data_IF_339668942239
#
_entry.id   IF_339668942239
#
_cell.length_a   1.000
_cell.length_b   1.000
_cell.length_c   1.000
_cell.angle_alpha   90.00
_cell.angle_beta   90.00
_cell.angle_gamma   90.00
#
_symmetry.space_group_name_H-M   'P 1'
#
loop_
_entity.id
_entity.type
_entity.pdbx_description
1 polymer ?
#
# COMPACT_ATOMS: atom_id res chain seq x y z
N UNK A 1 33.61 7.45 -60.37
CA UNK A 1 34.45 7.29 -59.58
C UNK A 1 33.87 7.61 -58.08
N UNK A 2 34.65 6.57 -57.20
CA UNK A 2 34.18 6.85 -56.02
C UNK A 2 34.72 7.90 -54.77
N UNK A 3 33.47 8.25 -54.38
CA UNK A 3 34.18 9.36 -52.98
C UNK A 3 33.44 8.97 -51.96
N UNK A 4 34.26 8.44 -51.36
CA UNK A 4 34.20 7.87 -49.55
C UNK A 4 34.62 9.32 -48.86
N UNK A 5 33.34 9.24 -47.87
CA UNK A 5 33.15 10.54 -46.60
C UNK A 5 33.14 9.57 -45.24
N UNK A 6 33.85 8.74 -44.76
CA UNK A 6 33.92 8.56 -43.24
C UNK A 6 32.94 9.79 -42.74
N UNK A 7 32.21 9.26 -41.67
CA UNK A 7 31.33 10.14 -40.72
C UNK A 7 31.89 9.65 -39.14
N UNK A 8 32.71 10.37 -38.45
CA UNK A 8 32.97 10.24 -36.95
C UNK A 8 31.77 9.53 -36.07
N UNK A 9 32.20 8.49 -35.24
CA UNK A 9 31.45 7.85 -34.41
C UNK A 9 31.89 8.43 -33.15
N UNK A 10 30.94 9.61 -32.67
CA UNK A 10 31.75 9.44 -31.00
C UNK A 10 30.97 8.50 -29.87
N UNK A 11 31.95 7.75 -29.35
CA UNK A 11 31.14 6.55 -28.36
C UNK A 11 31.50 7.30 -26.87
N UNK A 12 30.20 7.81 -26.49
CA UNK A 12 29.95 7.92 -24.75
C UNK A 12 30.60 6.83 -24.36
N UNK A 13 31.58 6.79 -23.26
CA UNK A 13 31.50 5.54 -22.45
C UNK A 13 30.44 5.68 -21.07
N UNK A 14 30.00 4.56 -20.96
CA UNK A 14 28.75 4.60 -19.55
C UNK A 14 29.61 4.53 -18.59
N UNK A 15 29.58 5.17 -17.68
CA UNK A 15 29.67 5.18 -16.18
C UNK A 15 29.07 4.07 -15.04
N UNK A 16 30.24 2.95 -14.66
CA UNK A 16 29.77 2.56 -13.68
C UNK A 16 28.91 2.57 -12.76
N UNK A 17 27.65 1.98 -12.21
CA UNK A 17 27.02 2.40 -11.25
C UNK A 17 27.95 1.98 -9.70
N UNK A 18 27.56 2.83 -8.82
CA UNK A 18 28.37 2.96 -7.51
C UNK A 18 27.71 1.72 -6.88
N UNK A 19 28.13 1.28 -5.59
CA UNK A 19 27.19 0.85 -4.98
C UNK A 19 26.47 1.21 -3.66
N UNK A 20 25.19 0.74 -4.00
CA UNK A 20 23.59 1.59 -2.75
C UNK A 20 23.92 1.01 -1.79
N UNK A 21 23.93 1.69 -0.31
CA UNK A 21 24.04 1.56 0.90
C UNK A 21 23.24 0.54 1.44
N UNK A 22 23.24 -0.07 2.15
CA UNK A 22 22.41 -1.02 3.03
C UNK A 22 21.84 -1.07 4.17
N UNK A 23 21.39 0.23 4.21
CA UNK A 23 20.76 0.75 5.72
C UNK A 23 19.92 2.03 5.44
N UNK A 24 18.87 1.90 5.57
CA UNK A 24 17.77 3.20 5.87
C UNK A 24 18.43 4.68 6.74
N UNK A 25 18.30 5.41 6.52
CA UNK A 25 18.57 6.58 7.18
C UNK A 25 17.22 6.67 8.15
N UNK A 26 17.48 6.56 9.15
CA UNK A 26 16.15 7.01 10.07
C UNK A 26 16.24 8.72 10.42
N UNK A 27 14.45 8.67 10.64
CA UNK A 27 14.34 10.27 10.52
C UNK A 27 14.24 10.38 11.74
N UNK A 28 14.79 10.10 13.35
CA UNK A 28 14.74 10.53 14.02
C UNK A 28 15.73 10.34 14.81
N UNK A 29 16.83 11.62 14.60
CA UNK A 29 17.79 11.04 15.84
C UNK A 29 18.27 12.90 15.84
N UNK A 30 17.34 13.61 16.60
CA UNK A 30 17.81 15.17 17.27
C UNK A 30 18.46 14.80 18.61
N UNK A 31 19.51 14.83 19.00
CA UNK A 31 20.10 14.76 20.55
C UNK A 31 19.68 15.50 21.38
N UNK A 32 18.94 14.55 22.46
CA UNK A 32 18.60 14.96 23.66
C UNK A 32 20.05 14.88 25.00
N UNK A 33 20.33 15.87 25.12
CA UNK A 33 21.59 15.92 26.16
C UNK A 33 21.11 16.08 27.94
N UNK A 34 20.82 15.35 28.39
CA UNK A 34 20.30 15.08 29.98
C UNK A 34 21.18 16.06 30.82
N UNK A 35 20.15 16.66 31.37
CA UNK A 35 20.69 17.63 32.99
C UNK A 35 20.89 16.75 33.76
N UNK A 36 21.83 16.60 34.59
CA UNK A 36 22.03 16.14 36.18
C UNK A 36 20.94 16.44 37.23
N UNK A 37 20.49 15.35 37.47
CA UNK A 37 20.00 15.04 39.16
C UNK A 37 19.89 16.73 40.01
N UNK A 38 18.65 16.15 41.10
CA UNK A 38 18.81 16.07 42.26
C UNK A 38 17.57 15.56 43.05
N UNK A 39 18.24 14.38 44.25
CA UNK A 39 17.39 13.69 45.36
C UNK A 39 16.72 14.66 46.17
N UNK A 40 15.64 13.68 45.94
CA UNK A 40 14.72 14.30 47.73
C UNK A 40 14.32 12.81 48.25
N UNK A 41 14.39 12.06 49.07
CA UNK A 41 14.11 11.31 49.43
C UNK A 41 12.52 11.81 50.42
N UNK A 42 11.72 11.16 50.32
CA UNK A 42 10.63 11.57 51.98
C UNK A 42 9.60 10.10 51.93
N UNK A 43 10.03 9.52 53.29
CA UNK A 43 9.81 8.23 53.69
C UNK A 43 8.07 8.03 53.79
N UNK A 44 7.50 7.05 53.71
CA UNK A 44 6.21 6.27 53.99
C UNK A 44 6.02 5.51 54.97
N UNK A 45 5.21 5.55 56.13
CA UNK A 45 5.00 4.60 57.16
C UNK A 45 4.02 3.48 56.89
N UNK A 46 3.96 2.46 56.95
CA UNK A 46 2.85 1.65 56.59
C UNK A 46 1.93 1.24 58.24
N UNK A 47 0.89 1.23 58.02
CA UNK A 47 0.02 0.72 59.32
C UNK A 47 -1.18 0.11 58.42
N UNK A 48 -1.83 -1.31 59.15
CA UNK A 48 -2.43 -2.35 58.42
C UNK A 48 -4.05 -2.10 58.88
N UNK A 49 -4.91 -3.11 58.48
CA UNK A 49 -6.23 -2.74 57.86
C UNK A 49 -7.24 -3.19 59.10
N UNK A 50 -9.04 -2.24 58.43
CA UNK A 50 -9.95 -2.16 59.00
C UNK A 50 -10.80 -2.16 58.02
N UNK A 51 -11.62 -3.83 57.73
CA UNK A 51 -12.74 -4.10 57.11
C UNK A 51 -13.87 -3.04 57.82
N UNK A 52 -15.00 -2.71 56.75
CA UNK A 52 -16.81 -2.83 56.84
C UNK A 52 -17.41 -1.73 55.94
N UNK A 53 -18.32 -2.68 55.27
CA UNK A 53 -19.77 -2.19 54.17
C UNK A 53 -20.37 -0.98 54.80
N UNK A 54 -20.14 -0.30 53.72
CA UNK A 54 -21.33 0.74 53.08
C UNK A 54 -21.51 1.09 51.62
N UNK A 55 -22.69 0.90 51.23
CA UNK A 55 -23.45 1.04 50.38
C UNK A 55 -23.63 2.60 50.11
N UNK A 56 -22.89 3.64 48.98
CA UNK A 56 -23.28 4.93 49.07
C UNK A 56 -24.14 5.21 47.31
N UNK A 57 -24.87 4.71 47.37
CA UNK A 57 -25.36 5.68 46.26
C UNK A 57 -24.97 7.31 46.12
N UNK A 58 -24.48 7.51 44.82
CA UNK A 58 -24.25 8.67 44.53
C UNK A 58 -24.65 8.73 42.86
N UNK A 59 -26.08 9.44 42.90
CA UNK A 59 -26.52 9.89 41.83
C UNK A 59 -26.02 11.13 41.75
N UNK A 60 -25.63 11.53 40.70
CA UNK A 60 -25.15 12.64 40.02
C UNK A 60 -26.19 13.07 38.50
N UNK A 61 -26.66 13.69 39.13
CA UNK A 61 -27.56 14.59 37.90
C UNK A 61 -27.21 15.10 36.89
N UNK A 62 -27.26 14.79 35.49
CA UNK A 62 -27.14 15.27 34.45
C UNK A 62 -27.70 16.59 34.19
N UNK A 63 -27.11 17.94 34.75
CA UNK A 63 -27.89 18.92 33.70
C UNK A 63 -27.71 19.21 32.50
N UNK A 64 -28.59 19.01 31.62
CA UNK A 64 -28.55 19.13 30.15
C UNK A 64 -28.08 20.66 29.64
N UNK A 65 -26.94 21.36 29.60
CA UNK A 65 -26.81 22.28 28.61
C UNK A 65 -26.68 22.08 27.31
N UNK A 66 -27.24 22.40 26.10
CA UNK A 66 -27.19 21.78 24.61
C UNK A 66 -25.93 22.96 24.05
N UNK A 67 -24.81 22.21 24.26
CA UNK A 67 -23.77 23.06 23.66
C UNK A 67 -23.64 21.92 22.06
N UNK A 68 -23.69 22.02 20.95
CA UNK A 68 -23.61 21.47 20.01
C UNK A 68 -21.77 21.30 19.38
N UNK A 69 -20.78 21.04 20.57
CA UNK A 69 -19.46 20.97 20.21
C UNK A 69 -19.14 19.41 20.45
N UNK A 70 -19.03 18.83 18.69
CA UNK A 70 -17.86 17.57 18.55
C UNK A 70 -16.96 17.93 19.05
N UNK A 71 -15.78 17.24 19.56
CA UNK A 71 -14.73 17.64 20.59
C UNK A 71 -13.96 17.43 18.80
N UNK A 72 -13.78 18.67 18.11
CA UNK A 72 -12.65 18.62 16.40
C UNK A 72 -11.26 18.06 16.88
N UNK A 73 -10.67 18.35 18.22
CA UNK A 73 -9.05 18.36 19.00
C UNK A 73 -8.98 16.73 18.74
N UNK A 74 -9.67 15.72 19.12
CA UNK A 74 -9.30 14.26 19.30
C UNK A 74 -8.89 13.71 17.64
N UNK A 75 -10.21 14.21 16.83
CA UNK A 75 -10.59 13.60 14.81
C UNK A 75 -9.51 14.02 14.51
N UNK A 76 -8.72 15.28 14.45
CA UNK A 76 -7.77 16.21 14.09
C UNK A 76 -6.17 15.90 14.25
N UNK A 77 -6.29 15.70 15.45
CA UNK A 77 -5.00 14.28 15.83
C UNK A 77 -5.24 12.70 15.05
N UNK A 78 -6.36 12.23 15.35
CA UNK A 78 -5.90 11.11 14.32
C UNK A 78 -5.76 10.78 12.99
N UNK A 79 -6.46 12.26 12.07
CA UNK A 79 -6.03 11.99 10.99
C UNK A 79 -4.65 12.05 10.51
N UNK A 80 -4.17 13.59 11.37
CA UNK A 80 -2.96 13.86 11.56
C UNK A 80 -2.35 12.59 11.14
N UNK A 81 -2.28 11.65 12.50
CA UNK A 81 -1.58 10.32 12.60
C UNK A 81 -1.63 9.54 11.74
N UNK A 82 -2.74 9.28 11.23
CA UNK A 82 -2.85 8.11 9.91
C UNK A 82 -2.61 8.90 8.99
N UNK A 83 -2.75 10.03 7.92
CA UNK A 83 -1.66 10.41 7.17
C UNK A 83 -0.19 10.36 7.35
N UNK A 84 0.18 10.32 8.51
CA UNK A 84 2.01 10.59 9.10
C UNK A 84 2.22 8.93 8.36
N UNK A 85 1.52 7.97 9.14
CA UNK A 85 1.62 6.54 8.85
C UNK A 85 1.88 6.18 7.15
N UNK A 86 0.76 6.44 6.53
CA UNK A 86 0.35 6.44 5.28
C UNK A 86 1.82 7.08 4.40
N UNK A 87 1.88 8.21 5.00
CA UNK A 87 3.31 8.57 4.27
C UNK A 87 4.31 7.92 4.72
N UNK A 88 4.48 7.47 5.82
CA UNK A 88 5.47 6.74 5.83
C UNK A 88 5.42 5.52 4.77
N UNK A 89 4.60 4.63 4.93
CA UNK A 89 4.35 3.24 3.46
C UNK A 89 4.83 3.86 2.23
N UNK A 90 4.39 4.87 1.89
CA UNK A 90 4.37 5.32 0.78
C UNK A 90 5.97 5.78 0.66
N UNK A 91 6.83 6.20 1.16
CA UNK A 91 8.05 6.08 1.33
C UNK A 91 8.76 5.58 1.44
N UNK A 92 8.39 4.16 1.55
CA UNK A 92 8.98 3.22 1.86
C UNK A 92 8.95 2.50 0.20
N UNK A 93 7.50 2.49 -0.29
CA UNK A 93 7.47 2.12 -1.67
C UNK A 93 8.07 2.72 -2.51
N UNK A 94 7.90 4.49 -2.58
CA UNK A 94 8.70 4.94 -3.46
C UNK A 94 10.33 4.54 -3.50
N UNK A 95 10.53 4.51 -2.19
CA UNK A 95 11.94 4.19 -2.74
C UNK A 95 12.87 3.22 -2.95
N UNK A 96 11.59 1.80 -2.93
CA UNK A 96 11.92 0.74 -3.80
C UNK A 96 11.78 0.22 -4.72
N UNK A 97 10.66 1.18 -5.50
CA UNK A 97 9.73 1.37 -6.99
C UNK A 97 10.48 2.52 -7.79
N UNK A 98 11.24 2.67 -8.56
CA UNK A 98 11.50 3.67 -9.00
C UNK A 98 10.95 3.87 -10.08
N UNK A 99 10.18 3.16 -10.60
CA UNK A 99 8.93 2.96 -11.75
C UNK A 99 8.10 3.83 -11.40
N UNK A 100 7.42 3.54 -10.32
CA UNK A 100 6.24 3.83 -9.98
C UNK A 100 6.45 5.66 -9.19
N UNK A 101 7.81 5.69 -8.68
CA UNK A 101 8.37 7.12 -8.38
C UNK A 101 8.30 7.90 -9.85
N UNK A 102 8.84 7.60 -10.77
CA UNK A 102 8.97 8.61 -11.83
C UNK A 102 8.03 9.02 -12.75
N UNK A 103 6.55 7.55 -12.64
CA UNK A 103 5.30 7.51 -13.11
C UNK A 103 4.35 9.26 -12.40
N UNK A 104 4.78 9.34 -10.86
CA UNK A 104 4.27 10.19 -10.34
C UNK A 104 5.09 11.50 -10.47
N UNK A 105 6.64 11.30 -10.66
CA UNK A 105 6.66 12.61 -11.10
C UNK A 105 6.56 12.75 -12.71
N UNK A 106 6.03 12.15 -13.28
CA UNK A 106 5.69 12.39 -14.67
C UNK A 106 4.49 13.38 -15.09
N UNK A 107 3.73 12.91 -13.83
CA UNK A 107 2.31 13.07 -14.17
C UNK A 107 2.29 14.54 -13.55
N UNK A 108 3.13 14.69 -12.34
CA UNK A 108 3.27 15.91 -12.01
C UNK A 108 3.53 17.34 -12.85
N UNK A 109 4.54 17.09 -13.95
CA UNK A 109 5.33 17.94 -14.64
C UNK A 109 4.49 17.67 -15.74
N UNK A 110 3.47 17.02 -16.02
CA UNK A 110 2.27 17.04 -17.21
C UNK A 110 1.62 18.30 -17.08
N UNK A 111 1.23 18.62 -16.20
CA UNK A 111 0.06 19.79 -15.65
C UNK A 111 -0.01 20.45 -14.44
N UNK A 112 -0.61 20.90 -13.94
CA UNK A 112 -1.12 21.15 -12.01
C UNK A 112 -1.45 20.41 -11.75
N UNK A 113 -1.49 18.94 -11.91
CA UNK A 113 -2.46 18.04 -11.61
C UNK A 113 -2.23 17.50 -10.41
N UNK A 114 -3.20 17.18 -9.53
CA UNK A 114 -3.49 16.96 -7.86
C UNK A 114 -3.42 15.34 -7.93
N UNK A 115 -2.65 14.84 -7.92
CA UNK A 115 -2.16 13.37 -7.95
C UNK A 115 -3.61 13.13 -6.89
N UNK A 116 -4.12 12.16 -6.81
CA UNK A 116 -5.13 11.57 -6.01
C UNK A 116 -4.96 10.16 -5.91
N UNK A 117 -5.29 9.51 -4.81
CA UNK A 117 -4.76 8.07 -4.91
C UNK A 117 -6.34 7.15 -4.82
N UNK A 118 -6.27 6.28 -5.43
CA UNK A 118 -8.03 5.93 -5.68
C UNK A 118 -8.01 4.84 -4.15
N UNK A 119 -6.54 3.95 -4.17
CA UNK A 119 -6.45 2.60 -3.26
C UNK A 119 -5.24 2.58 -3.13
N UNK A 120 -5.04 1.81 -2.18
CA UNK A 120 -3.59 1.02 -1.37
C UNK A 120 -4.28 0.09 -1.40
N UNK A 121 -2.95 -1.12 -1.93
CA UNK A 121 -3.22 -2.30 -1.45
C UNK A 121 -2.64 -3.56 -0.88
N UNK A 122 -2.90 -4.18 -0.01
CA UNK A 122 -1.89 -4.60 0.71
C UNK A 122 -1.87 -6.65 0.62
N UNK A 123 -0.78 -7.47 0.55
CA UNK A 123 -0.97 -8.92 0.37
C UNK A 123 -0.37 -9.14 2.03
N UNK A 124 -1.04 -10.52 2.13
CA UNK A 124 -0.51 -10.90 4.08
C UNK A 124 -1.28 -12.73 3.32
N UNK A 125 -0.70 -13.12 4.89
CA UNK A 125 -1.04 -14.62 4.82
C UNK A 125 -1.81 -15.05 5.64
N UNK A 126 -2.96 -15.89 5.33
CA UNK A 126 -4.06 -16.27 5.35
C UNK A 126 -3.86 -17.00 6.75
N UNK A 127 -3.04 -16.99 7.63
CA UNK A 127 -3.25 -17.83 8.72
C UNK A 127 -2.90 -17.41 10.24
N UNK A 128 -2.96 -18.17 11.25
CA UNK A 128 -2.39 -17.71 12.92
C UNK A 128 -2.46 -16.25 12.84
N UNK A 129 -3.71 -14.95 12.60
CA UNK A 129 -4.11 -13.77 12.46
C UNK A 129 -2.87 -13.09 11.44
N UNK A 130 -1.94 -13.34 10.62
CA UNK A 130 -1.20 -12.96 9.90
C UNK A 130 -1.83 -12.57 8.15
N UNK A 131 -3.46 -12.32 8.40
CA UNK A 131 -4.26 -12.19 7.11
C UNK A 131 -4.53 -11.11 7.26
N UNK A 132 -5.76 -11.13 6.52
CA UNK A 132 -6.35 -9.49 6.13
C UNK A 132 -6.50 -8.60 7.78
N UNK A 133 -7.35 -9.31 8.75
CA UNK A 133 -6.82 -8.81 9.82
C UNK A 133 -6.12 -8.09 10.46
N UNK A 134 -4.61 -8.56 10.21
CA UNK A 134 -3.46 -7.83 10.70
C UNK A 134 -3.14 -6.52 10.46
N UNK A 135 -3.79 -6.01 8.86
CA UNK A 135 -3.86 -4.55 8.60
C UNK A 135 -5.13 -4.05 8.71
N UNK A 136 -5.97 -4.62 8.32
CA UNK A 136 -7.47 -4.11 8.59
C UNK A 136 -7.60 -3.34 9.58
N UNK A 137 -7.08 -3.92 10.73
CA UNK A 137 -7.12 -3.00 11.85
C UNK A 137 -6.92 -1.92 11.89
N UNK A 138 -5.58 -1.54 11.40
CA UNK A 138 -5.20 -0.07 11.78
C UNK A 138 -6.08 0.52 11.04
N UNK A 139 -6.82 -0.30 9.98
CA UNK A 139 -7.68 1.01 9.15
C UNK A 139 -9.19 1.68 9.67
N UNK A 140 -9.40 0.15 10.47
CA UNK A 140 -10.78 0.10 11.48
C UNK A 140 -10.95 1.21 12.71
N UNK A 141 -9.44 1.61 12.92
CA UNK A 141 -9.23 2.01 13.98
C UNK A 141 -9.09 3.56 14.01
N UNK A 142 -8.82 3.94 12.39
CA UNK A 142 -9.48 5.36 11.75
C UNK A 142 -10.58 5.46 11.08
N UNK A 143 -11.53 4.67 11.39
CA UNK A 143 -12.76 4.91 10.90
C UNK A 143 -13.12 4.12 9.34
N UNK A 144 -12.13 3.68 8.67
CA UNK A 144 -12.96 3.00 7.41
C UNK A 144 -13.63 1.59 7.93
N UNK A 145 -14.62 1.90 6.71
CA UNK A 145 -15.53 0.45 6.69
C UNK A 145 -15.35 -0.42 6.18
N UNK A 146 -15.60 -1.89 6.48
CA UNK A 146 -15.28 -2.78 5.46
C UNK A 146 -16.31 -2.88 4.30
N UNK A 147 -16.32 -3.50 3.38
CA UNK A 147 -17.63 -3.44 2.61
C UNK A 147 -16.87 -5.06 2.19
N UNK A 148 -17.45 -5.02 0.50
CA UNK A 148 -17.41 -6.42 0.04
C UNK A 148 -16.41 -7.41 -0.04
N UNK A 149 -16.58 -8.92 -0.27
CA UNK A 149 -15.28 -9.68 -0.09
C UNK A 149 -15.59 -10.34 -1.58
N UNK A 150 -13.51 -10.16 -1.85
CA UNK A 150 -13.80 -10.62 -3.39
C UNK A 150 -12.91 -12.53 -3.77
N UNK A 151 -13.23 -12.99 -4.35
CA UNK A 151 -12.46 -14.25 -3.81
C UNK A 151 -11.44 -14.81 -5.64
N UNK A 152 -10.72 -15.11 -5.34
CA UNK A 152 -9.94 -15.65 -6.30
C UNK A 152 -9.53 -17.55 -6.23
N UNK A 153 -10.78 -18.31 -6.90
CA UNK A 153 -10.68 -19.86 -6.93
C UNK A 153 -9.16 -20.27 -7.16
N UNK A 154 -8.85 -19.80 -8.44
CA UNK A 154 -7.96 -20.40 -9.08
C UNK A 154 -6.11 -19.77 -8.64
N UNK A 155 -6.26 -18.72 -7.75
CA UNK A 155 -5.07 -18.22 -7.36
C UNK A 155 -4.79 -18.61 -5.98
N UNK A 156 -5.99 -19.23 -5.01
CA UNK A 156 -6.34 -19.92 -3.29
C UNK A 156 -6.42 -18.05 -2.72
N UNK A 157 -6.84 -17.15 -3.41
CA UNK A 157 -6.90 -15.71 -2.84
C UNK A 157 -8.24 -15.58 -2.45
N UNK A 158 -8.67 -14.75 -1.06
CA UNK A 158 -9.78 -13.41 -0.61
C UNK A 158 -9.04 -12.35 -0.87
N UNK A 159 -10.03 -11.03 -0.74
CA UNK A 159 -9.73 -9.92 -0.47
C UNK A 159 -10.87 -9.05 -0.20
N UNK A 160 -10.30 -8.10 1.10
CA UNK A 160 -11.60 -7.53 1.23
C UNK A 160 -11.39 -6.09 1.47
N UNK A 161 -12.30 -5.10 0.77
CA UNK A 161 -11.83 -3.61 0.51
C UNK A 161 -12.26 -2.71 2.12
N UNK A 162 -12.18 -1.53 1.81
CA UNK A 162 -12.19 -0.20 3.01
C UNK A 162 -12.38 0.84 2.67
N UNK A 163 -13.58 1.45 2.88
CA UNK A 163 -13.65 2.24 2.34
C UNK A 163 -13.74 3.37 3.56
N UNK A 164 -12.91 4.72 2.96
CA UNK A 164 -12.51 6.15 3.97
C UNK A 164 -13.34 6.41 4.75
N UNK A 165 -13.28 7.45 6.04
CA UNK A 165 -14.23 7.77 6.97
C UNK A 165 -14.32 8.76 5.66
N UNK A 166 -16.21 9.46 5.96
CA UNK A 166 -16.65 10.43 5.04
C UNK A 166 -16.03 11.47 5.01
N UNK A 167 -15.57 12.17 6.56
CA UNK A 167 -15.78 13.30 6.99
C UNK A 167 -14.05 13.67 7.07
N UNK A 168 -13.80 13.28 6.12
CA UNK A 168 -12.07 13.61 5.80
C UNK A 168 -11.99 14.33 4.65
N UNK A 169 -12.48 15.89 4.50
CA UNK A 169 -12.18 16.80 3.71
C UNK A 169 -10.46 16.85 4.03
N UNK A 170 -10.03 16.59 1.97
CA UNK A 170 -8.82 16.49 2.18
C UNK A 170 -8.04 17.82 2.42
N UNK A 171 -7.11 18.11 2.58
CA UNK A 171 -6.49 19.36 3.27
C UNK A 171 -6.26 20.12 1.98
N UNK A 172 -6.68 20.06 0.62
CA UNK A 172 -6.13 20.34 -0.33
C UNK A 172 -4.69 20.40 -0.97
N UNK A 173 -4.10 19.06 -0.32
CA UNK A 173 -3.38 18.20 -0.88
C UNK A 173 -2.98 17.20 -1.77
N UNK A 174 -2.03 16.68 -1.92
CA UNK A 174 -1.90 14.79 -2.99
C UNK A 174 -1.88 13.95 -2.66
N UNK A 175 -2.09 13.31 -3.18
CA UNK A 175 -1.17 11.43 -2.70
C UNK A 175 -2.23 11.35 -1.52
N UNK A 176 -1.10 11.00 -0.56
CA UNK A 176 -1.43 10.69 0.82
C UNK A 176 -2.58 11.79 1.71
N UNK A 177 -2.19 13.38 1.47
CA UNK A 177 -2.57 14.46 1.90
C UNK A 177 -3.83 14.95 1.21
N UNK A 178 -4.39 14.51 0.11
CA UNK A 178 -5.92 14.31 -0.62
C UNK A 178 -6.84 13.88 -0.07
N UNK A 179 -7.78 13.24 -0.73
CA UNK A 179 -8.91 12.08 -0.64
C UNK A 179 -8.13 11.08 0.38
N UNK A 180 -8.90 10.83 1.28
CA UNK A 180 -8.22 9.02 2.09
C UNK A 180 -8.25 8.28 0.88
N UNK A 181 -7.54 7.35 0.49
CA UNK A 181 -7.67 6.50 -0.43
C UNK A 181 -8.63 5.12 0.23
N UNK A 182 -9.14 4.45 -0.68
CA UNK A 182 -9.65 2.94 -0.65
C UNK A 182 -8.85 2.30 0.04
N UNK A 183 -9.14 0.86 0.77
CA UNK A 183 -7.74 0.05 1.21
C UNK A 183 -7.82 -1.33 0.68
N UNK A 184 -7.33 -1.82 0.18
CA UNK A 184 -7.91 -3.22 -0.41
C UNK A 184 -6.40 -4.10 0.17
N UNK A 185 -7.20 -5.52 0.82
CA UNK A 185 -6.60 -5.92 1.49
C UNK A 185 -6.76 -7.49 0.99
N UNK A 186 -5.71 -8.39 0.26
CA UNK A 186 -6.07 -9.76 0.17
C UNK A 186 -4.79 -10.66 1.26
N UNK A 187 -5.46 -11.87 1.36
CA UNK A 187 -4.92 -12.79 2.06
C UNK A 187 -4.66 -13.99 1.23
N UNK A 188 -3.48 -14.88 1.36
CA UNK A 188 -3.71 -16.37 0.47
C UNK A 188 -4.47 -17.37 1.74
N UNK A 189 -5.20 -17.86 1.11
CA UNK A 189 -5.66 -19.18 1.81
C UNK A 189 -4.67 -20.50 2.03
N UNK A 190 -4.08 -20.15 3.08
CA UNK A 190 -2.77 -21.35 3.21
C UNK A 190 -3.01 -22.08 3.74
N UNK A 191 -3.94 -22.60 4.04
CA UNK A 191 -4.78 -23.78 4.38
C UNK A 191 -5.15 -24.70 2.79
N UNK A 192 -5.41 -24.17 1.77
CA UNK A 192 -5.44 -24.82 0.20
C UNK A 192 -4.24 -24.79 -0.43
N UNK A 193 -3.47 -24.54 -0.02
CA UNK A 193 -2.20 -24.98 -0.42
C UNK A 193 -1.52 -26.48 -0.18
N UNK A 194 -0.37 -26.44 -1.23
CA UNK A 194 0.33 -28.09 -0.67
C UNK A 194 1.42 -28.14 0.68
N UNK A 195 1.06 -29.02 1.36
CA UNK A 195 1.89 -29.03 2.49
C UNK A 195 3.23 -28.35 2.68
N UNK A 196 4.11 -28.69 1.34
CA UNK A 196 5.41 -28.44 1.31
C UNK A 196 5.06 -26.85 1.61
N UNK A 197 4.22 -26.43 1.25
CA UNK A 197 4.10 -24.66 1.09
C UNK A 197 3.62 -24.09 2.38
N UNK A 198 2.38 -24.86 2.96
CA UNK A 198 1.99 -24.73 4.38
C UNK A 198 2.82 -24.18 5.40
N UNK A 199 3.79 -25.59 5.38
CA UNK A 199 4.78 -26.03 6.32
C UNK A 199 6.04 -24.40 6.59
N UNK A 200 6.43 -24.61 5.17
CA UNK A 200 7.44 -23.00 5.06
C UNK A 200 6.54 -22.07 5.46
N UNK A 201 5.29 -21.61 4.92
CA UNK A 201 4.59 -20.51 5.61
C UNK A 201 4.14 -20.57 7.03
N UNK A 202 4.01 -21.43 7.35
CA UNK A 202 3.96 -21.46 8.99
C UNK A 202 5.22 -21.36 9.65
N UNK A 203 6.22 -21.84 9.14
CA UNK A 203 7.60 -21.56 10.18
C UNK A 203 8.23 -20.26 9.95
N UNK A 204 7.55 -19.37 8.71
CA UNK A 204 7.91 -18.00 8.70
C UNK A 204 7.09 -17.25 9.97
N UNK A 205 5.65 -17.55 9.97
CA UNK A 205 4.58 -16.72 10.64
C UNK A 205 4.85 -17.35 12.04
N UNK A 206 5.38 -18.08 12.51
CA UNK A 206 5.81 -18.99 14.05
C UNK A 206 6.88 -17.70 14.06
N UNK A 207 7.85 -17.33 13.67
CA UNK A 207 9.16 -17.27 13.84
C UNK A 207 8.18 -15.50 14.24
N UNK A 208 7.03 -14.96 13.18
CA UNK A 208 6.94 -13.55 13.41
C UNK A 208 6.59 -13.24 15.03
N UNK A 209 5.66 -14.11 15.76
CA UNK A 209 5.16 -14.37 16.51
C UNK A 209 4.17 -13.66 17.09
N UNK A 210 4.01 -12.14 17.49
CA UNK A 210 2.97 -11.59 17.60
C UNK A 210 2.81 -10.57 17.05
N UNK A 211 4.02 -10.39 15.72
CA UNK A 211 4.31 -9.31 15.17
C UNK A 211 3.07 -9.05 13.69
N UNK A 212 2.06 -9.89 13.14
CA UNK A 212 1.18 -9.43 13.07
C UNK A 212 0.15 -8.37 13.51
N UNK A 213 0.68 -8.12 14.83
CA UNK A 213 -0.46 -7.13 15.41
C UNK A 213 0.35 -5.90 15.27
N UNK A 214 1.66 -5.79 14.66
CA UNK A 214 2.56 -4.33 14.41
C UNK A 214 2.40 -4.39 12.66
N UNK A 215 1.78 -4.69 11.86
CA UNK A 215 1.90 -5.32 10.75
C UNK A 215 1.70 -3.78 9.64
N UNK A 216 0.77 -2.56 10.07
CA UNK A 216 0.90 -1.39 9.52
C UNK A 216 2.52 -0.55 10.00
N UNK A 217 3.06 -1.40 11.46
CA UNK A 217 3.86 -0.36 11.66
C UNK A 217 5.25 -0.68 10.62
N UNK A 218 5.08 -2.33 10.60
CA UNK A 218 6.34 -3.29 9.67
C UNK A 218 6.22 -2.39 8.51
N UNK A 219 4.87 -2.19 7.86
CA UNK A 219 4.83 -1.58 6.46
C UNK A 219 5.22 -0.30 6.71
N UNK A 220 5.30 0.67 7.33
CA UNK A 220 5.62 2.07 7.73
C UNK A 220 7.31 2.07 7.78
N UNK A 221 7.86 0.96 8.58
CA UNK A 221 9.52 0.73 8.65
C UNK A 221 9.74 -0.05 7.60
N UNK A 222 8.92 -0.55 6.17
CA UNK A 222 9.95 -1.36 5.55
C UNK A 222 10.24 -2.99 6.01
N UNK A 223 9.72 -3.46 6.87
CA UNK A 223 10.75 -4.40 7.57
C UNK A 223 10.05 -5.55 7.62
N UNK A 224 10.56 -6.51 7.74
CA UNK A 224 10.14 -7.89 7.70
C UNK A 224 9.70 -8.37 9.20
N UNK A 225 8.47 -8.89 9.25
CA UNK A 225 8.26 -9.11 10.68
C UNK A 225 8.90 -10.76 11.32
N UNK A 226 9.39 -10.90 10.38
CA UNK A 226 9.87 -12.61 10.29
C UNK A 226 10.99 -12.34 9.96
N UNK A 227 12.05 -13.36 10.05
CA UNK A 227 13.48 -13.35 9.63
C UNK A 227 13.55 -13.42 7.96
N UNK A 228 14.83 -13.19 7.16
CA UNK A 228 15.33 -13.25 5.91
C UNK A 228 14.89 -14.76 5.62
N UNK A 229 14.51 -14.94 4.37
CA UNK A 229 13.87 -15.85 3.61
C UNK A 229 15.08 -16.93 3.50
N UNK A 230 15.01 -18.82 3.23
CA UNK A 230 16.14 -18.89 2.36
C UNK A 230 15.48 -18.73 1.04
N UNK A 231 16.93 -18.45 0.38
CA UNK A 231 16.63 -18.76 -1.46
C UNK A 231 15.70 -19.79 -2.13
N UNK A 232 16.24 -21.10 -1.26
CA UNK A 232 15.74 -21.93 -1.97
C UNK A 232 13.45 -22.36 -1.72
N UNK A 233 13.83 -21.71 -0.19
CA UNK A 233 11.98 -21.85 -0.05
C UNK A 233 11.47 -20.51 -0.53
N UNK A 234 12.36 -19.22 -0.78
CA UNK A 234 11.23 -18.68 -1.94
C UNK A 234 11.17 -19.61 -3.12
N UNK A 235 12.31 -19.93 -3.51
CA UNK A 235 12.02 -20.88 -4.78
C UNK A 235 10.73 -21.71 -5.26
N UNK A 236 11.00 -22.56 -3.63
CA UNK A 236 9.60 -23.39 -3.51
C UNK A 236 8.38 -22.77 -3.43
N UNK A 237 8.15 -21.56 -2.44
CA UNK A 237 6.61 -20.97 -2.87
C UNK A 237 6.66 -20.10 -4.34
N UNK A 238 7.63 -19.61 -5.12
CA UNK A 238 7.10 -19.57 -6.36
C UNK A 238 7.03 -20.44 -7.77
N UNK A 239 7.28 -21.57 -7.31
CA UNK A 239 6.52 -22.49 -8.18
C UNK A 239 5.27 -23.03 -7.72
N UNK A 240 5.02 -22.65 -6.50
CA UNK A 240 3.66 -23.20 -6.82
C UNK A 240 2.43 -21.73 -6.39
N UNK A 241 2.85 -20.86 -5.80
CA UNK A 241 2.38 -19.44 -5.87
C UNK A 241 3.44 -18.13 -5.76
N UNK A 242 3.12 -17.86 -6.94
CA UNK A 242 3.99 -16.24 -7.17
C UNK A 242 3.72 -15.10 -6.08
N UNK A 243 2.58 -15.24 -5.72
CA UNK A 243 1.85 -14.25 -4.28
C UNK A 243 2.49 -14.62 -3.19
N UNK A 244 2.58 -16.04 -2.80
CA UNK A 244 3.22 -16.45 -1.67
C UNK A 244 4.75 -16.22 -1.52
N UNK A 245 5.35 -16.29 -2.54
CA UNK A 245 6.85 -16.00 -2.80
C UNK A 245 7.11 -14.26 -2.65
N UNK A 246 6.03 -13.57 -3.88
CA UNK A 246 6.16 -12.12 -2.99
C UNK A 246 5.68 -11.61 -1.65
N UNK A 247 4.68 -12.18 -1.19
CA UNK A 247 4.75 -12.00 0.04
C UNK A 247 5.72 -11.93 1.40
N UNK A 248 6.51 -13.71 0.98
CA UNK A 248 7.67 -13.96 1.63
C UNK A 248 8.41 -12.89 2.04
N UNK A 249 9.00 -12.22 0.92
CA UNK A 249 10.37 -11.26 0.52
C UNK A 249 9.98 -9.59 1.20
N UNK A 250 8.55 -9.81 0.65
CA UNK A 250 8.06 -7.61 0.92
C UNK A 250 7.25 -7.94 2.21
N UNK A 251 7.01 -8.87 2.79
CA UNK A 251 5.95 -9.14 4.26
C UNK A 251 4.73 -8.41 3.57
N UNK A 252 4.53 -6.91 4.81
CA UNK A 252 3.43 -6.09 4.62
C UNK A 252 3.51 -4.72 4.00
N UNK A 253 4.86 -4.83 3.01
CA UNK A 253 5.22 -3.26 2.21
C UNK A 253 3.11 -3.08 1.39
N UNK A 254 3.52 -1.79 1.07
CA UNK A 254 2.48 -1.22 0.13
C UNK A 254 2.70 -1.63 -0.92
N UNK A 255 1.82 -2.81 -1.58
CA UNK A 255 2.05 -3.41 -2.78
C UNK A 255 1.72 -2.81 -4.05
N UNK A 256 0.81 -1.37 -4.12
CA UNK A 256 0.57 -0.66 -5.17
C UNK A 256 -0.07 0.34 -4.85
N UNK A 257 0.14 1.75 -4.94
CA UNK A 257 -0.68 2.88 -5.13
C UNK A 257 -1.86 2.93 -6.50
N UNK A 258 -2.31 3.28 -6.44
CA UNK A 258 -3.57 3.29 -7.76
C UNK A 258 -3.67 5.40 -7.87
N UNK A 259 -3.43 5.35 -8.84
CA UNK A 259 -3.77 7.11 -9.19
C UNK A 259 -5.35 6.93 -10.00
N UNK A 260 -5.96 7.70 -9.24
CA UNK A 260 -7.68 8.27 -9.20
C UNK A 260 -7.68 9.13 -10.69
N UNK A 261 -7.37 8.37 -12.16
CA UNK A 261 -7.51 9.52 -13.18
C UNK A 261 -8.13 9.92 -13.50
N UNK A 262 -10.02 9.71 -13.12
CA UNK A 262 -10.60 11.16 -13.33
C UNK A 262 -10.80 12.20 -12.60
N UNK A 263 -9.54 12.27 -11.59
CA UNK A 263 -9.42 13.05 -10.53
C UNK A 263 -8.06 14.21 -11.53
N UNK A 264 -7.36 13.33 -12.55
CA UNK A 264 -6.80 14.47 -13.08
C UNK A 264 -7.62 15.24 -14.07
N UNK A 265 -6.91 16.82 -14.31
CA UNK A 265 -7.30 17.98 -14.92
C UNK A 265 -6.82 18.26 -16.14
N UNK A 266 -5.39 18.09 -16.46
CA UNK A 266 -4.59 17.97 -17.65
C UNK A 266 -5.06 17.16 -18.64
N UNK A 267 -4.25 16.98 -20.11
CA UNK A 267 -4.91 16.20 -21.08
C UNK A 267 -4.98 15.00 -20.49
N UNK A 268 -4.51 14.16 -20.00
CA UNK A 268 -4.46 13.21 -18.97
C UNK A 268 -5.59 12.59 -18.13
N UNK A 269 -6.23 13.51 -18.56
CA UNK A 269 -8.01 13.31 -17.97
C UNK A 269 -8.30 12.00 -18.64
N UNK A 270 -8.91 10.87 -18.48
CA UNK A 270 -8.68 9.58 -19.05
C UNK A 270 -8.05 8.71 -19.30
N UNK A 271 -8.38 7.34 -19.18
CA UNK A 271 -7.72 6.23 -18.49
C UNK A 271 -6.49 6.04 -20.15
N UNK A 272 -6.95 6.29 -21.53
CA UNK A 272 -6.53 5.23 -22.42
C UNK A 272 -5.44 6.45 -22.95
N UNK A 273 -5.50 7.77 -22.76
CA UNK A 273 -4.65 8.80 -22.87
C UNK A 273 -3.94 8.67 -22.13
N UNK A 274 -3.70 8.53 -20.79
CA UNK A 274 -3.23 8.23 -19.77
C UNK A 274 -2.13 7.27 -20.05
N UNK A 275 -2.87 5.71 -20.77
CA UNK A 275 -1.93 4.41 -20.70
C UNK A 275 -0.82 4.81 -22.23
N UNK A 276 -1.37 5.90 -22.98
CA UNK A 276 -0.60 5.98 -24.51
C UNK A 276 0.67 6.61 -23.48
N UNK A 277 0.46 7.87 -22.94
CA UNK A 277 1.21 8.84 -22.34
C UNK A 277 2.02 7.86 -21.55
N UNK A 278 2.21 7.25 -20.98
CA UNK A 278 3.09 6.06 -20.05
C UNK A 278 3.72 5.10 -21.46
N UNK A 279 3.19 4.70 -22.58
CA UNK A 279 3.55 3.84 -23.27
C UNK A 279 4.85 4.86 -23.94
N UNK A 280 4.61 6.40 -24.42
CA UNK A 280 4.98 6.73 -25.42
C UNK A 280 6.38 7.65 -24.64
N UNK A 281 6.56 7.60 -23.09
CA UNK A 281 7.13 7.69 -22.46
C UNK A 281 8.00 6.58 -21.69
N UNK A 282 7.91 5.52 -22.28
CA UNK A 282 8.86 4.10 -22.22
C UNK A 282 8.51 3.04 -20.98
N UNK A 283 7.43 3.40 -20.23
CA UNK A 283 6.69 3.11 -19.44
C UNK A 283 6.25 1.42 -19.59
N UNK A 284 6.60 0.23 -19.23
CA UNK A 284 5.89 -0.81 -19.04
C UNK A 284 4.70 -0.98 -18.75
N UNK A 285 3.81 -1.55 -19.79
CA UNK A 285 2.54 -1.50 -18.98
C UNK A 285 2.17 -3.24 -18.56
N UNK A 286 0.91 -3.47 -17.51
CA UNK A 286 0.64 -5.26 -17.63
C UNK A 286 -0.10 -5.11 -18.74
N UNK A 287 0.56 -6.30 -19.82
CA UNK A 287 -0.02 -6.63 -20.42
C UNK A 287 -0.79 -8.28 -20.69
N UNK A 288 -1.10 -9.09 -19.38
CA UNK A 288 -2.06 -10.23 -19.35
C UNK A 288 -3.70 -9.54 -19.33
N UNK A 289 -4.44 -10.05 -19.89
CA UNK A 289 -5.66 -9.34 -20.04
C UNK A 289 -6.12 -8.34 -21.21
N UNK A 290 -4.97 -7.85 -21.72
CA UNK A 290 -4.92 -6.49 -22.38
C UNK A 290 -4.19 -5.51 -21.37
N UNK A 291 -3.99 -4.42 -21.80
CA UNK A 291 -3.79 -3.29 -20.83
C UNK A 291 -4.91 -2.53 -20.54
N UNK A 292 -5.52 -2.39 -20.76
CA UNK A 292 -6.56 -1.91 -20.11
C UNK A 292 -8.19 -3.05 -19.62
N UNK A 293 -8.25 -3.31 -18.03
CA UNK A 293 -9.17 -3.83 -17.57
C UNK A 293 -10.11 -3.46 -17.41
N UNK A 294 -11.29 -3.41 -17.58
CA UNK A 294 -12.60 -2.91 -17.90
C UNK A 294 -13.74 -3.94 -17.29
N UNK A 295 -14.53 -3.62 -16.06
CA UNK A 295 -15.29 -4.28 -15.69
C UNK A 295 -16.51 -4.60 -16.35
N UNK A 296 -17.60 -5.34 -16.16
CA UNK A 296 -18.32 -6.32 -16.93
C UNK A 296 -19.92 -4.62 -16.92
N UNK A 297 -19.83 -4.59 -15.90
CA UNK A 297 -20.55 -2.95 -16.29
C UNK A 297 -19.97 -1.79 -17.20
N UNK A 298 -18.72 -1.85 -17.41
CA UNK A 298 -17.96 -0.72 -18.21
C UNK A 298 -17.63 0.65 -17.63
N UNK A 299 -18.03 0.45 -16.14
CA UNK A 299 -17.52 1.20 -15.31
C UNK A 299 -16.69 1.33 -14.33
N UNK A 300 -15.63 0.78 -14.42
CA UNK A 300 -14.46 0.78 -13.30
C UNK A 300 -13.60 -0.16 -14.75
N UNK A 301 -12.51 1.08 -14.70
CA UNK A 301 -11.26 1.31 -15.96
C UNK A 301 -9.90 0.74 -15.02
N UNK A 302 -8.95 0.31 -15.18
CA UNK A 302 -8.08 -0.26 -14.50
C UNK A 302 -7.00 -0.55 -15.34
N UNK A 303 -5.88 0.22 -15.70
CA UNK A 303 -4.27 -0.13 -15.77
C UNK A 303 -3.20 -0.52 -14.63
N UNK A 304 -1.95 -1.09 -15.11
CA UNK A 304 -0.66 -0.89 -14.29
C UNK A 304 0.37 -1.06 -15.03
N UNK A 305 1.39 -0.53 -14.06
CA UNK A 305 2.96 -1.14 -14.80
C UNK A 305 2.96 -2.31 -14.43
N UNK A 306 4.20 -2.92 -15.41
CA UNK A 306 4.72 -4.11 -14.76
C UNK A 306 5.63 -3.76 -13.35
N UNK A 307 5.78 -4.52 -12.54
CA UNK A 307 6.39 -4.09 -11.25
C UNK A 307 7.68 -3.96 -11.33
N UNK A 308 8.50 -3.40 -10.45
CA UNK A 308 9.68 -3.24 -10.16
C UNK A 308 10.83 -4.44 -10.02
N UNK A 309 11.67 -4.68 -9.42
CA UNK A 309 12.55 -5.68 -8.75
C UNK A 309 13.57 -5.25 -8.16
N UNK A 310 14.10 -5.74 -7.50
CA UNK A 310 15.23 -4.94 -6.50
C UNK A 310 15.60 -6.30 -6.01
N UNK A 311 17.21 -5.84 -5.43
CA UNK A 311 18.05 -7.34 -4.95
C UNK A 311 17.69 -7.69 -4.07
N UNK A 312 17.74 -8.38 -3.39
CA UNK A 312 17.53 -9.52 -2.43
C UNK A 312 18.19 -10.16 -1.77
N UNK A 313 18.90 -10.09 -0.37
CA UNK A 313 19.89 -10.79 -0.17
C UNK A 313 18.94 -12.16 1.26
N UNK A 314 19.37 -13.23 0.72
CA UNK A 314 18.62 -14.14 1.52
C UNK A 314 19.43 -15.01 2.52
N UNK A 315 18.89 -15.10 3.82
CA UNK A 315 19.63 -15.56 5.14
C UNK A 315 20.73 -16.49 4.28
N UNK A 316 20.79 -17.06 3.85
CA UNK A 316 21.88 -18.49 2.83
C UNK A 316 22.91 -17.44 2.35
N UNK A 317 23.09 -16.35 1.74
CA UNK A 317 23.87 -15.18 1.47
C UNK A 317 23.89 -15.32 0.01
N UNK A 318 22.69 -15.74 -0.50
CA UNK A 318 21.75 -15.73 -1.79
C UNK A 318 21.52 -14.50 -2.34
N UNK A 319 21.82 -13.69 -3.29
CA UNK A 319 21.25 -12.63 -3.32
C UNK A 319 20.23 -12.64 -4.91
N UNK A 320 19.04 -12.64 -5.39
CA UNK A 320 18.45 -12.75 -6.66
C UNK A 320 17.48 -11.39 -6.55
N UNK A 321 17.42 -11.02 -8.07
CA UNK A 321 16.52 -10.07 -7.91
C UNK A 321 15.06 -10.56 -8.16
N UNK A 322 13.94 -10.07 -6.63
CA UNK A 322 12.39 -10.56 -6.55
C UNK A 322 11.77 -8.90 -7.07
N UNK A 323 10.45 -9.24 -7.12
CA UNK A 323 9.47 -8.99 -7.61
C UNK A 323 9.15 -8.04 -6.17
N UNK A 324 9.06 -6.50 -6.38
CA UNK A 324 8.55 -5.54 -5.64
C UNK A 324 6.97 -4.69 -5.98
N UNK A 325 6.81 -3.68 -5.89
CA UNK A 325 5.55 -3.14 -6.75
C UNK A 325 5.91 -2.94 -7.64
N UNK A 326 4.51 -2.27 -7.90
CA UNK A 326 4.21 -1.86 -9.25
C UNK A 326 3.16 -0.26 -8.80
N UNK A 327 2.99 0.30 -9.64
CA UNK A 327 1.81 1.43 -10.05
C UNK A 327 0.32 1.23 -10.41
N UNK A 328 -0.50 1.44 -10.04
CA UNK A 328 -1.87 1.44 -11.03
C UNK A 328 -2.52 2.53 -10.99
N UNK A 329 -3.47 2.42 -12.26
CA UNK A 329 -4.06 3.53 -12.70
C UNK A 329 -5.69 3.16 -12.42
N UNK A 330 -6.48 3.88 -12.46
CA UNK A 330 -7.98 3.38 -12.15
C UNK A 330 -8.69 4.74 -12.55
N UNK A 331 -9.82 4.69 -13.49
CA UNK A 331 -10.80 5.63 -13.72
C UNK A 331 -12.39 4.65 -13.47
N UNK A 332 -13.27 5.64 -12.52
CA UNK A 332 -14.47 5.09 -11.72
C UNK A 332 -15.36 6.28 -13.36
N UNK A 333 -16.39 5.55 -13.87
CA UNK A 333 -17.24 6.33 -14.61
C UNK A 333 -18.48 6.46 -13.66
N UNK A 334 -19.28 7.48 -13.69
CA UNK A 334 -20.31 8.14 -13.39
C UNK A 334 -21.56 6.80 -13.66
N UNK A 335 -21.94 6.90 -12.94
CA UNK A 335 -23.33 5.99 -12.49
C UNK A 335 -23.93 6.52 -13.21
N UNK A 336 -25.21 5.38 -14.08
CA UNK A 336 -26.44 5.47 -14.72
C UNK A 336 -27.39 6.59 -14.28
N UNK A 337 -27.94 6.75 -12.95
CA UNK A 337 -28.33 7.51 -12.78
C UNK A 337 -28.03 8.61 -12.70
N UNK A 338 -26.48 9.20 -12.60
CA UNK A 338 -26.17 10.50 -12.71
C UNK A 338 -25.75 10.88 -13.95
N UNK A 339 -25.91 9.85 -14.82
CA UNK A 339 -25.59 10.45 -16.30
C UNK A 339 -25.88 11.93 -16.85
N UNK A 340 -26.54 12.47 -16.30
CA UNK A 340 -27.49 13.91 -16.70
C UNK A 340 -26.85 14.77 -15.69
N UNK A 341 -26.05 14.20 -14.78
CA UNK A 341 -25.30 15.64 -13.86
C UNK A 341 -24.84 16.12 -15.00
N UNK A 342 -24.05 17.91 -14.73
CA UNK A 342 -23.08 18.72 -14.90
C UNK A 342 -21.86 17.42 -14.44
N UNK A 343 -20.61 17.58 -15.95
CA UNK A 343 -19.65 17.50 -15.00
C UNK A 343 -18.89 18.59 -14.03
N UNK A 344 -19.08 19.50 -13.92
CA UNK A 344 -18.64 19.81 -12.23
C UNK A 344 -19.39 19.47 -10.93
N UNK A 345 -20.60 19.23 -11.56
CA UNK A 345 -21.29 18.24 -10.08
C UNK A 345 -21.14 17.27 -9.91
N UNK A 346 -20.45 16.51 -10.65
CA UNK A 346 -19.76 15.05 -10.41
C UNK A 346 -18.96 14.99 -9.47
N UNK A 347 -19.67 13.95 -8.26
CA UNK A 347 -18.56 13.89 -6.95
C UNK A 347 -18.44 12.32 -7.45
N UNK A 348 -17.42 12.07 -6.17
CA UNK A 348 -16.64 10.71 -6.11
C UNK A 348 -18.02 9.73 -5.98
N UNK A 349 -18.99 10.01 -5.09
CA UNK A 349 -20.05 9.06 -4.62
C UNK A 349 -21.13 8.73 -5.73
N UNK A 350 -21.33 9.58 -7.30
CA UNK A 350 -21.68 9.51 -8.42
C UNK A 350 -20.84 8.50 -9.33
N UNK A 351 -19.78 8.28 -8.71
CA UNK A 351 -18.98 6.81 -9.61
C UNK A 351 -19.00 5.78 -8.99
N UNK A 352 -18.76 4.62 -9.82
CA UNK A 352 -18.67 3.38 -9.61
C UNK A 352 -17.93 3.23 -8.40
N UNK A 353 -18.35 2.42 -7.78
CA UNK A 353 -17.60 2.21 -5.98
C UNK A 353 -17.06 1.14 -5.89
N UNK A 354 -16.46 1.05 -5.24
CA UNK A 354 -15.85 -1.01 -5.06
C UNK A 354 -14.63 -1.38 -6.13
N UNK A 355 -14.64 -2.75 -5.76
CA UNK A 355 -13.62 -3.53 -6.89
C UNK A 355 -14.18 -4.19 -7.87
N UNK A 356 -13.51 -4.70 -8.76
CA UNK A 356 -13.96 -6.05 -9.56
C UNK A 356 -13.38 -7.06 -9.58
N UNK A 357 -13.50 -8.39 -9.83
CA UNK A 357 -12.74 -9.65 -9.51
C UNK A 357 -12.23 -9.84 -10.77
N UNK A 358 -12.65 -9.79 -12.06
CA UNK A 358 -12.31 -10.36 -13.85
C UNK A 358 -11.09 -9.39 -13.59
N UNK A 359 -11.20 -7.87 -12.84
CA UNK A 359 -9.93 -6.84 -13.61
C UNK A 359 -8.87 -7.10 -12.18
N UNK A 360 -9.51 -7.32 -11.20
CA UNK A 360 -8.06 -7.67 -9.89
C UNK A 360 -7.19 -8.70 -10.34
N UNK A 361 -8.25 -9.85 -11.03
CA UNK A 361 -7.35 -11.17 -11.06
C UNK A 361 -5.86 -11.02 -12.12
N UNK A 362 -6.54 -10.40 -13.24
CA UNK A 362 -5.21 -9.88 -14.12
C UNK A 362 -4.19 -8.61 -13.54
N UNK A 363 -4.92 -7.91 -12.54
CA UNK A 363 -3.77 -7.00 -11.95
C UNK A 363 -2.86 -7.62 -11.24
N UNK A 364 -3.49 -8.68 -10.37
CA UNK A 364 -1.71 -9.63 -9.74
C UNK A 364 -1.09 -10.05 -10.45
N UNK A 365 -1.16 -10.30 -11.40
CA UNK A 365 -0.26 -10.74 -12.23
C UNK A 365 1.01 -9.49 -12.74
N UNK A 366 0.78 -8.41 -12.18
CA UNK A 366 1.84 -7.28 -12.28
C UNK A 366 2.72 -7.36 -11.76
N UNK A 367 3.37 -8.89 -10.95
CA UNK A 367 4.16 -8.89 -10.41
C UNK A 367 4.67 -10.26 -10.71
N UNK A 368 4.04 -10.71 -11.76
CA UNK A 368 4.40 -11.98 -12.31
C UNK A 368 5.77 -12.45 -13.11
N UNK A 369 6.44 -13.38 -13.05
CA UNK A 369 7.99 -13.76 -13.80
C UNK A 369 7.71 -13.37 -15.28
N UNK A 370 6.77 -14.06 -15.45
CA UNK A 370 5.77 -13.67 -16.91
C UNK A 370 5.79 -12.02 -17.59
N UNK A 371 5.47 -11.28 -16.54
CA UNK A 371 5.05 -9.84 -16.87
C UNK A 371 6.65 -9.30 -16.89
N UNK A 372 7.62 -9.50 -15.90
CA UNK A 372 8.87 -9.60 -15.34
C UNK A 372 9.80 -8.89 -16.29
N UNK A 373 9.66 -10.61 -17.18
CA UNK A 373 10.80 -10.91 -18.22
C UNK A 373 10.73 -10.80 -19.06
N UNK A 374 9.19 -10.34 -19.89
CA UNK A 374 8.55 -9.99 -21.27
C UNK A 374 10.02 -8.39 -21.52
N UNK A 375 10.75 -9.27 -22.48
CA UNK A 375 11.42 -8.33 -24.20
C UNK A 375 10.42 -7.31 -24.16
N UNK A 376 11.14 -5.98 -24.84
CA UNK A 376 9.76 -5.01 -25.34
C UNK A 376 10.21 -5.75 -26.85
N UNK A 377 9.16 -6.08 -27.55
CA UNK A 377 8.96 -5.97 -28.84
C UNK A 377 9.50 -5.03 -30.05
#
# INVERSE_FOLDING_TARGET
MKLSTAMFSSVRAASRPQPVPSSFPSPFCKNFTSPKGSKSTVSFPLTRPISSNGKRSLSASLSSDAGSGVPQSSSQGAESFLRSVLQSMETVYLYRNPTARAVLELVRSAGEDQICYDHLAFRTFGVNGHGIDSMASFFLDYGYTQQEELRFPAKKLRALWFSPPKFSPGRGGSGVHGPLPRAFISELLVDQMSPQTQDIIRKYVRISGNGNKHAALASALGTLTWEKPLHSEFQQLARESEYAAWTLVNGYALNHVTISVHRLKSNLKGINNLNKFFEDNGFKLNSEGGVLKVSPDGLLQQSSTVADSFPFQFSDGVIERVPCSYIEFAERLVLPQFKNLPENEVKEFHRRDGFEVGNADKIFESTSKEQLTRRAA
#
